data_IF_579117131789
#
_entry.id   IF_579117131789
#
_cell.length_a   1.000
_cell.length_b   1.000
_cell.length_c   1.000
_cell.angle_alpha   90.00
_cell.angle_beta   90.00
_cell.angle_gamma   90.00
#
_symmetry.space_group_name_H-M   'P 1'
#
loop_
_entity.id
_entity.type
_entity.pdbx_description
1 polymer ?
#
# COMPACT_ATOMS: atom_id res chain seq x y z
N UNK A 1 -25.39 11.38 -9.09
CA UNK A 1 -24.86 10.06 -7.65
C UNK A 1 -26.48 10.73 -6.71
N UNK A 2 -26.70 9.67 -5.85
CA UNK A 2 -28.26 9.92 -5.08
C UNK A 2 -27.90 10.26 -3.97
N UNK A 3 -28.70 11.12 -3.20
CA UNK A 3 -28.67 11.41 -1.76
C UNK A 3 -27.97 10.84 -0.56
N UNK A 4 -28.72 9.08 -0.59
CA UNK A 4 -28.19 8.28 0.03
C UNK A 4 -26.56 7.87 -0.29
N UNK A 5 -25.83 8.38 -1.52
CA UNK A 5 -24.69 8.08 -1.71
C UNK A 5 -23.95 9.08 -1.14
N UNK A 6 -24.66 10.29 -1.33
CA UNK A 6 -23.58 11.78 -1.38
C UNK A 6 -22.95 11.57 0.78
N UNK A 7 -24.05 10.52 1.44
CA UNK A 7 -24.20 10.86 2.74
C UNK A 7 -23.49 9.63 3.16
N UNK A 8 -23.45 8.91 2.49
CA UNK A 8 -22.83 7.62 2.93
C UNK A 8 -20.90 8.06 2.67
N UNK A 9 -20.60 8.79 1.61
CA UNK A 9 -19.10 9.40 1.90
C UNK A 9 -18.66 10.66 2.84
N UNK A 10 -20.28 10.93 2.93
CA UNK A 10 -19.95 12.39 3.91
C UNK A 10 -19.60 12.05 5.70
N UNK A 11 -18.97 13.08 6.24
CA UNK A 11 -18.36 12.91 7.55
C UNK A 11 -18.63 14.83 8.54
N UNK A 12 -18.54 14.74 9.19
CA UNK A 12 -18.02 16.28 9.99
C UNK A 12 -16.66 15.75 10.34
N UNK A 13 -16.26 17.52 10.71
CA UNK A 13 -14.98 17.59 10.80
C UNK A 13 -14.43 16.66 12.35
N UNK A 14 -15.46 16.49 13.43
CA UNK A 14 -15.40 16.05 14.76
C UNK A 14 -14.95 14.25 14.54
N UNK A 15 -15.25 13.87 13.62
CA UNK A 15 -15.19 12.49 12.93
C UNK A 15 -13.67 11.90 13.05
N UNK A 16 -13.18 10.62 13.74
CA UNK A 16 -11.98 9.83 13.45
C UNK A 16 -11.54 10.20 12.00
N UNK A 17 -10.13 9.92 11.92
CA UNK A 17 -9.38 9.48 10.89
C UNK A 17 -9.72 8.16 10.65
N UNK A 18 -10.27 7.16 10.92
CA UNK A 18 -10.82 6.01 10.99
C UNK A 18 -12.10 6.12 9.81
N UNK A 19 -12.99 7.12 10.42
CA UNK A 19 -14.28 7.06 9.97
C UNK A 19 -14.14 7.67 8.49
N UNK A 20 -13.13 8.49 8.15
CA UNK A 20 -12.68 8.90 6.91
C UNK A 20 -12.26 8.13 6.01
N UNK A 21 -11.26 7.48 6.29
CA UNK A 21 -10.46 5.71 5.50
C UNK A 21 -12.00 5.13 5.20
N UNK A 22 -12.90 4.62 6.10
CA UNK A 22 -14.21 4.37 5.78
C UNK A 22 -14.97 4.47 4.56
N UNK A 23 -15.04 6.02 5.00
CA UNK A 23 -16.01 6.83 3.75
C UNK A 23 -15.53 6.52 2.20
N UNK A 24 -13.98 6.73 2.68
CA UNK A 24 -13.24 6.69 1.24
C UNK A 24 -13.12 5.21 0.61
N UNK A 25 -13.18 4.03 1.08
CA UNK A 25 -13.11 2.89 0.59
C UNK A 25 -14.63 2.95 0.34
N UNK A 26 -15.82 2.76 0.70
CA UNK A 26 -17.05 2.83 0.61
C UNK A 26 -17.05 4.20 -0.87
N UNK A 27 -16.82 5.04 -0.69
CA UNK A 27 -16.81 5.67 -2.57
C UNK A 27 -15.86 4.78 -3.57
N UNK A 28 -15.46 3.77 -3.55
CA UNK A 28 -14.38 3.66 -4.36
C UNK A 28 -12.98 3.62 -4.30
N UNK A 29 -12.66 4.24 -2.99
CA UNK A 29 -11.51 4.58 -2.68
C UNK A 29 -11.00 6.39 -3.34
N UNK A 30 -12.16 7.51 -3.34
CA UNK A 30 -11.67 8.49 -3.79
C UNK A 30 -11.92 9.78 -3.14
N UNK A 31 -12.96 10.15 -2.30
CA UNK A 31 -13.26 10.77 -1.10
C UNK A 31 -13.57 10.86 -0.43
N UNK A 32 -13.76 11.64 1.05
CA UNK A 32 -14.35 11.33 1.50
C UNK A 32 -14.91 13.23 1.99
N UNK A 33 -16.46 13.76 2.23
CA UNK A 33 -17.00 15.26 2.28
C UNK A 33 -16.96 15.53 3.53
N UNK A 34 -15.96 16.54 3.79
CA UNK A 34 -16.28 16.90 4.95
C UNK A 34 -17.34 18.25 5.48
N UNK A 35 -18.33 18.02 5.87
CA UNK A 35 -19.56 18.54 5.95
C UNK A 35 -20.40 19.53 7.34
N UNK A 36 -20.84 20.90 7.69
CA UNK A 36 -21.00 21.03 8.96
C UNK A 36 -22.43 20.23 8.85
N UNK A 37 -23.56 20.80 10.21
CA UNK A 37 -24.63 20.49 10.12
C UNK A 37 -26.04 20.79 9.45
N UNK A 38 -25.58 21.72 8.63
CA UNK A 38 -26.61 22.06 7.70
C UNK A 38 -26.42 21.44 5.97
N UNK A 39 -25.07 20.70 6.36
CA UNK A 39 -24.57 19.91 5.53
C UNK A 39 -23.63 20.30 3.94
N UNK A 40 -23.41 21.60 4.61
CA UNK A 40 -22.45 22.62 3.93
C UNK A 40 -20.92 22.02 3.94
N UNK A 41 -20.27 21.95 2.56
CA UNK A 41 -19.12 21.54 2.50
C UNK A 41 -18.25 22.81 3.47
N UNK A 42 -17.37 22.19 4.18
CA UNK A 42 -16.42 22.68 4.97
C UNK A 42 -15.06 21.83 4.63
N UNK A 43 -14.76 20.95 4.05
CA UNK A 43 -13.66 20.22 3.91
C UNK A 43 -13.69 18.85 3.06
N UNK A 44 -12.44 18.69 2.51
CA UNK A 44 -12.12 17.19 1.57
C UNK A 44 -11.48 16.20 1.99
N UNK A 45 -11.54 15.08 2.46
CA UNK A 45 -10.45 13.91 2.69
C UNK A 45 -10.10 13.41 1.69
N UNK A 46 -8.81 13.22 1.01
CA UNK A 46 -8.29 11.98 0.01
C UNK A 46 -7.41 11.01 0.51
N UNK A 47 -6.92 9.84 0.06
CA UNK A 47 -6.36 8.94 0.57
C UNK A 47 -4.91 9.61 0.91
N UNK A 48 -4.25 10.46 -0.24
CA UNK A 48 -3.48 11.20 0.06
C UNK A 48 -3.12 12.08 0.75
N UNK A 49 -4.33 12.76 1.49
CA UNK A 49 -4.28 13.59 2.57
C UNK A 49 -4.46 12.86 3.70
N UNK A 50 -5.13 11.64 4.20
CA UNK A 50 -4.93 10.66 5.34
C UNK A 50 -2.85 10.26 5.50
N UNK A 51 -2.64 9.25 4.36
CA UNK A 51 -1.14 9.30 3.84
C UNK A 51 -0.25 10.37 4.58
N UNK A 52 -0.23 11.95 3.71
CA UNK A 52 0.02 12.89 4.75
C UNK A 52 -0.11 13.59 5.61
N UNK A 53 -0.87 12.87 6.46
CA UNK A 53 -0.95 13.27 8.15
C UNK A 53 -0.21 12.02 9.06
N UNK A 54 -0.66 11.13 8.29
CA UNK A 54 0.68 9.85 8.86
C UNK A 54 1.76 10.14 9.11
N UNK A 55 2.30 10.57 7.87
CA UNK A 55 3.75 10.98 8.23
C UNK A 55 4.14 11.88 9.09
N UNK A 56 2.90 12.93 9.14
CA UNK A 56 3.02 14.36 10.32
C UNK A 56 2.88 13.69 11.69
N UNK A 57 2.77 12.42 11.73
CA UNK A 57 2.21 11.89 13.30
C UNK A 57 0.68 11.89 13.62
N UNK A 58 0.11 11.76 12.73
CA UNK A 58 -1.51 11.83 13.08
C UNK A 58 -1.46 10.33 13.24
N UNK A 59 -2.97 9.95 13.88
CA UNK A 59 -3.03 8.37 14.15
C UNK A 59 -4.46 8.59 13.50
N UNK A 60 -5.16 7.06 13.19
CA UNK A 60 -6.39 6.60 12.92
C UNK A 60 -7.48 7.35 14.39
N UNK A 61 -7.26 7.63 15.26
CA UNK A 61 -7.96 8.70 16.50
C UNK A 61 -7.55 10.09 16.36
N UNK A 62 -6.67 10.77 14.93
CA UNK A 62 -6.56 12.35 14.99
C UNK A 62 -8.29 12.77 14.31
N UNK A 63 -8.35 13.78 14.31
CA UNK A 63 -10.24 13.59 13.73
C UNK A 63 -9.72 14.57 12.50
N UNK A 64 -11.26 14.72 11.26
CA UNK A 64 -10.96 14.67 10.57
C UNK A 64 -10.58 16.38 9.44
N UNK A 65 -10.74 17.06 10.92
CA UNK A 65 -10.47 18.55 10.98
C UNK A 65 -9.26 18.50 10.86
N UNK A 66 -8.51 17.83 11.65
CA UNK A 66 -7.12 18.10 11.73
C UNK A 66 -6.43 18.10 10.21
N UNK A 67 -6.85 16.86 9.76
CA UNK A 67 -6.36 16.61 8.40
C UNK A 67 -7.13 17.09 6.90
N UNK A 68 -8.30 17.45 7.29
CA UNK A 68 -8.91 18.01 5.41
C UNK A 68 -8.38 19.17 5.15
N UNK A 69 -8.49 18.96 3.68
CA UNK A 69 -8.32 19.72 3.29
C UNK A 69 -9.47 21.15 3.05
N UNK A 70 -9.17 22.48 3.50
CA UNK A 70 -10.34 23.25 4.32
C UNK A 70 -10.80 24.29 3.09
N UNK A 71 -10.40 23.80 2.07
CA UNK A 71 -10.90 25.01 1.04
C UNK A 71 -10.59 23.78 -0.21
N UNK A 72 -11.48 23.00 -0.50
CA UNK A 72 -11.86 21.89 -1.69
C UNK A 72 -12.52 23.20 -2.69
N UNK A 73 -11.54 22.81 -3.74
CA UNK A 73 -12.11 23.40 -5.49
C UNK A 73 -13.93 22.67 -5.27
N UNK A 74 -14.44 23.38 -5.21
CA UNK A 74 -16.18 22.94 -5.47
C UNK A 74 -16.93 23.71 -6.63
N UNK A 75 -17.63 23.02 -7.59
CA UNK A 75 -18.68 24.54 -8.37
C UNK A 75 -20.05 24.24 -7.96
N UNK A 76 -20.79 25.38 -8.41
CA UNK A 76 -22.18 25.87 -7.86
C UNK A 76 -23.04 24.67 -9.63
N UNK A 77 -24.31 24.48 -8.50
CA UNK A 77 -25.18 23.46 -9.44
C UNK A 77 -25.65 23.84 -10.55
N UNK A 78 -25.42 23.07 -11.62
CA UNK A 78 -25.48 23.20 -12.72
C UNK A 78 -24.40 23.79 -14.06
N UNK A 79 -23.35 23.98 -13.04
CA UNK A 79 -22.28 24.08 -13.93
C UNK A 79 -21.70 23.13 -14.99
N UNK A 80 -21.54 23.27 -16.35
CA UNK A 80 -21.87 21.98 -17.18
C UNK A 80 -20.93 21.53 -17.18
N UNK A 81 -21.02 20.29 -17.62
CA UNK A 81 -20.14 19.38 -17.57
C UNK A 81 -18.55 19.55 -18.54
N UNK A 82 -18.69 20.16 -19.33
CA UNK A 82 -17.37 20.44 -20.25
C UNK A 82 -16.42 21.56 -19.56
N UNK A 83 -17.06 22.27 -18.69
CA UNK A 83 -16.36 23.16 -17.86
C UNK A 83 -15.75 22.44 -16.65
N UNK A 84 -17.02 21.70 -15.88
CA UNK A 84 -15.87 20.77 -15.00
C UNK A 84 -14.92 19.96 -14.97
N UNK A 85 -14.72 19.01 -16.52
CA UNK A 85 -14.21 18.45 -16.74
C UNK A 85 -12.80 19.75 -17.34
N UNK A 86 -12.95 20.62 -17.72
CA UNK A 86 -11.49 21.47 -18.13
C UNK A 86 -10.93 21.75 -16.88
N UNK A 87 -11.68 22.32 -15.50
CA UNK A 87 -11.19 22.37 -14.29
C UNK A 87 -10.43 21.36 -13.61
N UNK A 88 -11.00 19.99 -14.11
CA UNK A 88 -10.19 18.79 -13.02
C UNK A 88 -8.71 18.42 -13.60
N UNK A 89 -9.42 18.45 -15.34
CA UNK A 89 -7.63 18.14 -16.08
C UNK A 89 -6.97 19.36 -16.04
N UNK A 90 -7.30 20.37 -15.66
CA UNK A 90 -6.36 21.47 -15.64
C UNK A 90 -5.48 21.75 -14.02
N UNK A 91 -6.59 21.59 -13.80
CA UNK A 91 -5.90 21.49 -12.04
C UNK A 91 -4.97 20.21 -11.58
N UNK A 92 -5.46 19.06 -11.57
CA UNK A 92 -4.95 17.89 -11.63
C UNK A 92 -5.97 17.47 -10.24
N UNK A 93 -7.11 17.54 -10.73
CA UNK A 93 -7.66 17.47 -9.51
C UNK A 93 -8.74 16.30 -10.19
N UNK A 94 -8.80 15.23 -9.33
CA UNK A 94 -9.28 13.81 -10.01
C UNK A 94 -11.23 13.88 -9.38
N UNK A 95 -11.80 14.90 -8.63
CA UNK A 95 -13.16 15.19 -8.08
C UNK A 95 -13.70 16.27 -7.71
N UNK A 96 -14.53 16.71 -7.86
CA UNK A 96 -15.36 18.19 -7.93
C UNK A 96 -16.57 18.06 -6.78
N UNK A 97 -16.90 18.28 -5.68
CA UNK A 97 -17.88 18.68 -4.73
C UNK A 97 -18.90 19.57 -6.03
N UNK A 98 -20.18 19.25 -5.73
CA UNK A 98 -20.98 20.37 -6.49
C UNK A 98 -22.01 20.71 -5.34
N UNK A 99 -22.12 22.10 -5.05
CA UNK A 99 -22.70 22.74 -3.87
C UNK A 99 -23.55 23.59 -4.56
N UNK A 100 -24.81 24.10 -3.84
CA UNK A 100 -25.74 25.15 -4.25
C UNK A 100 -25.81 26.31 -3.78
N UNK A 101 -26.57 27.37 -3.85
CA UNK A 101 -26.23 28.68 -3.39
C UNK A 101 -25.88 28.87 -1.89
N UNK A 102 -26.03 28.26 -1.21
CA UNK A 102 -26.39 28.04 0.34
C UNK A 102 -24.62 27.48 0.65
N UNK A 103 -23.91 27.07 -0.38
CA UNK A 103 -23.39 26.09 0.34
C UNK A 103 -22.85 24.44 0.64
N UNK A 104 -24.58 23.76 0.11
CA UNK A 104 -24.71 22.48 0.50
C UNK A 104 -24.14 21.83 -0.08
N UNK A 105 -23.79 20.73 -0.41
CA UNK A 105 -23.04 19.46 -1.17
C UNK A 105 -24.30 18.96 -1.50
N UNK A 106 -24.88 19.38 -3.07
CA UNK A 106 -25.50 18.55 -3.79
C UNK A 106 -25.36 17.45 -4.90
N UNK A 107 -23.97 17.47 -4.46
CA UNK A 107 -23.33 16.28 -6.11
C UNK A 107 -21.43 16.34 -5.67
N UNK A 108 -21.57 15.26 -6.57
CA UNK A 108 -20.50 14.97 -6.75
C UNK A 108 -19.43 14.78 -8.37
N UNK A 109 -18.83 15.20 -8.49
CA UNK A 109 -18.37 15.00 -9.93
C UNK A 109 -17.15 14.54 -10.06
N UNK A 110 -16.57 13.60 -10.73
CA UNK A 110 -15.95 12.35 -10.56
C UNK A 110 -15.02 12.88 -11.78
N UNK A 111 -13.65 13.36 -12.09
CA UNK A 111 -12.74 12.92 -13.31
C UNK A 111 -13.34 12.26 -13.96
N UNK A 112 -14.09 11.78 -15.39
CA UNK A 112 -13.81 10.98 -16.55
C UNK A 112 -13.92 9.51 -15.89
N UNK A 113 -14.50 8.49 -14.52
CA UNK A 113 -14.24 7.69 -13.91
C UNK A 113 -12.67 7.31 -13.51
N UNK A 114 -12.56 7.48 -12.32
CA UNK A 114 -11.01 7.08 -11.80
C UNK A 114 -11.01 5.76 -11.96
N UNK A 115 -10.51 5.79 -13.52
CA UNK A 115 -9.79 4.51 -13.62
C UNK A 115 -8.55 4.46 -12.51
N UNK A 116 -8.35 3.98 -11.70
CA UNK A 116 -7.32 3.40 -10.69
C UNK A 116 -6.43 2.31 -12.38
N UNK A 117 -5.27 3.19 -12.41
CA UNK A 117 -4.26 2.18 -13.10
C UNK A 117 -5.06 0.59 -14.16
N UNK A 118 -5.16 0.54 -14.50
CA UNK A 118 -5.46 -1.17 -14.79
C UNK A 118 -4.62 -2.61 -14.22
N UNK A 119 -5.21 -2.68 -13.04
CA UNK A 119 -4.37 -3.93 -12.42
C UNK A 119 -4.17 -4.45 -13.25
N UNK A 120 -4.26 -5.47 -14.66
CA UNK A 120 -4.45 -6.17 -15.53
C UNK A 120 -2.67 -5.78 -16.33
N UNK A 121 -2.68 -4.49 -16.61
CA UNK A 121 -1.51 -3.86 -17.52
C UNK A 121 -0.39 -3.66 -16.55
N UNK A 122 -0.43 -4.26 -15.22
CA UNK A 122 0.74 -3.80 -14.18
C UNK A 122 1.28 -5.33 -13.89
N UNK A 123 2.25 -5.62 -14.00
CA UNK A 123 3.00 -6.28 -13.47
C UNK A 123 3.90 -6.78 -12.05
N UNK A 124 3.46 -7.68 -11.37
CA UNK A 124 3.79 -7.94 -9.95
C UNK A 124 5.18 -9.22 -9.55
N UNK A 125 6.00 -8.67 -8.90
CA UNK A 125 7.11 -9.18 -8.77
C UNK A 125 6.81 -9.60 -7.88
N UNK A 126 7.32 -10.94 -7.22
CA UNK A 126 7.32 -11.62 -5.54
C UNK A 126 8.69 -11.87 -5.32
N UNK A 127 9.17 -11.16 -4.21
CA UNK A 127 10.75 -12.26 -4.07
C UNK A 127 10.58 -13.04 -3.12
N UNK A 128 10.60 -14.41 -4.03
CA UNK A 128 10.37 -15.62 -3.27
C UNK A 128 11.26 -16.24 -2.61
N UNK A 129 13.02 -16.21 -3.31
CA UNK A 129 14.38 -17.01 -2.89
C UNK A 129 14.59 -16.83 -1.73
N UNK A 130 14.45 -16.06 -1.11
CA UNK A 130 14.50 -16.04 0.68
C UNK A 130 15.30 -17.63 1.40
N UNK A 131 16.54 -17.63 1.92
CA UNK A 131 16.49 -19.32 2.86
C UNK A 131 15.55 -19.25 3.65
N UNK A 132 14.83 -18.24 4.28
CA UNK A 132 14.11 -18.16 5.72
C UNK A 132 14.80 -18.65 7.23
N UNK A 133 15.91 -18.90 7.20
CA UNK A 133 16.83 -19.51 8.32
C UNK A 133 16.55 -19.00 9.41
N UNK A 134 15.90 -17.84 9.95
CA UNK A 134 14.81 -17.66 11.31
C UNK A 134 14.02 -18.57 11.50
N UNK A 135 13.47 -19.18 10.47
CA UNK A 135 12.05 -20.05 10.78
C UNK A 135 12.70 -21.71 10.85
N UNK A 136 14.18 -22.00 10.61
CA UNK A 136 14.44 -23.15 10.76
C UNK A 136 14.25 -23.62 12.25
N UNK A 137 13.71 -25.27 12.05
CA UNK A 137 13.84 -26.08 11.07
C UNK A 137 12.99 -26.34 10.17
N UNK A 138 11.76 -25.67 9.81
CA UNK A 138 10.92 -25.47 8.93
C UNK A 138 11.57 -25.53 7.63
N UNK A 139 11.98 -23.86 7.39
CA UNK A 139 12.62 -23.92 6.17
C UNK A 139 13.63 -24.46 5.70
N UNK A 140 14.68 -25.73 6.10
CA UNK A 140 15.53 -26.68 5.24
C UNK A 140 14.72 -27.33 4.12
N UNK A 141 13.36 -27.87 4.87
CA UNK A 141 12.89 -28.59 3.51
C UNK A 141 11.82 -27.61 2.86
N UNK A 142 10.97 -26.79 3.46
CA UNK A 142 10.50 -25.87 2.88
C UNK A 142 10.51 -24.51 2.34
N UNK A 143 10.31 -23.77 1.66
CA UNK A 143 10.47 -22.48 0.93
C UNK A 143 9.54 -21.69 2.30
N UNK A 144 10.33 -20.48 2.60
CA UNK A 144 9.15 -19.98 3.26
C UNK A 144 7.86 -18.95 2.68
N UNK A 145 7.72 -19.08 1.39
CA UNK A 145 6.55 -18.41 0.91
C UNK A 145 5.25 -19.37 0.63
N UNK A 146 5.92 -21.02 0.77
CA UNK A 146 5.29 -22.06 0.87
C UNK A 146 5.14 -22.61 2.27
N UNK A 147 5.31 -21.96 3.46
CA UNK A 147 4.44 -22.38 4.68
C UNK A 147 3.38 -21.89 4.62
N UNK A 148 2.60 -22.92 5.58
CA UNK A 148 1.08 -22.98 5.38
C UNK A 148 0.38 -21.93 6.73
N UNK A 149 -0.37 -21.47 6.60
CA UNK A 149 -0.81 -20.27 7.11
C UNK A 149 -2.39 -20.92 7.38
N UNK A 150 -3.53 -21.42 7.91
CA UNK A 150 -4.84 -21.53 7.73
C UNK A 150 -4.48 -22.77 6.66
N UNK A 151 -4.19 -23.81 6.61
CA UNK A 151 -4.00 -24.78 5.83
C UNK A 151 -3.31 -24.79 4.02
N UNK A 152 -3.25 -23.51 4.20
CA UNK A 152 -2.66 -22.53 2.55
C UNK A 152 -1.49 -21.65 2.67
N UNK A 153 -0.47 -21.72 1.69
CA UNK A 153 0.43 -21.54 1.70
C UNK A 153 0.71 -19.77 1.90
N UNK A 154 1.02 -19.20 2.26
CA UNK A 154 1.03 -17.83 2.04
C UNK A 154 1.60 -17.07 0.66
N UNK A 155 2.60 -17.58 0.23
CA UNK A 155 2.59 -17.10 -1.63
C UNK A 155 0.99 -17.51 -2.26
N UNK A 156 0.24 -18.33 -1.93
CA UNK A 156 -1.09 -18.40 -2.30
C UNK A 156 -2.05 -17.57 -1.85
N UNK A 157 -1.80 -17.30 -0.70
CA UNK A 157 -3.03 -15.60 0.08
C UNK A 157 -1.85 -14.71 -0.53
N UNK A 158 -0.97 -13.83 -0.93
CA UNK A 158 -0.42 -13.18 -1.32
C UNK A 158 -0.82 -13.39 -2.81
N UNK A 159 -0.59 -14.45 -3.64
CA UNK A 159 -1.28 -14.27 -5.18
C UNK A 159 -2.66 -14.18 -5.00
N UNK A 160 -2.73 -14.44 -4.40
CA UNK A 160 -4.91 -14.54 -4.31
C UNK A 160 -5.11 -13.03 -4.24
N UNK A 161 -5.01 -12.58 -3.17
CA UNK A 161 -4.83 -10.76 -2.72
C UNK A 161 -4.72 -10.07 -4.14
N UNK A 162 -3.60 -10.45 -4.43
CA UNK A 162 -3.31 -9.71 -5.87
C UNK A 162 -4.72 -10.17 -7.12
N UNK A 163 -4.81 -11.31 -7.31
CA UNK A 163 -5.95 -11.56 -8.16
C UNK A 163 -7.40 -10.96 -8.13
N UNK A 164 -7.69 -10.86 -6.32
CA UNK A 164 -9.09 -10.26 -6.27
C UNK A 164 -9.00 -8.49 -6.54
N UNK A 165 -7.73 -7.74 -6.93
CA UNK A 165 -7.34 -6.74 -7.03
C UNK A 165 -7.60 -6.55 -8.37
N UNK A 166 -7.67 -7.74 -9.10
CA UNK A 166 -7.33 -7.55 -10.94
C UNK A 166 -6.31 -7.68 -11.33
N UNK A 167 -4.77 -7.71 -10.80
CA UNK A 167 -3.84 -8.29 -11.17
C UNK A 167 -4.13 -9.76 -11.61
N UNK A 168 -2.76 -9.87 -12.91
CA UNK A 168 -3.03 -10.91 -13.77
C UNK A 168 -1.88 -11.63 -13.96
N UNK A 169 -0.84 -10.75 -14.34
CA UNK A 169 1.06 -11.20 -14.02
C UNK A 169 1.52 -11.09 -13.47
N UNK A 170 2.11 -12.10 -13.28
CA UNK A 170 3.33 -12.36 -11.99
C UNK A 170 4.34 -13.09 -12.29
N UNK A 171 5.82 -12.56 -11.83
CA UNK A 171 7.11 -12.59 -12.07
C UNK A 171 7.14 -12.93 -10.37
N UNK A 172 7.57 -14.37 -10.22
CA UNK A 172 8.16 -15.07 -9.14
C UNK A 172 10.03 -15.29 -9.05
N UNK A 173 10.40 -14.48 -8.40
CA UNK A 173 11.83 -14.69 -8.01
C UNK A 173 12.16 -15.57 -7.13
N UNK A 174 12.21 -16.66 -7.10
CA UNK A 174 13.11 -17.96 -6.96
C UNK A 174 14.75 -18.21 -6.90
N UNK A 175 14.83 -18.92 -5.99
CA UNK A 175 16.15 -19.52 -5.92
C UNK A 175 16.36 -20.60 -4.56
N UNK A 176 16.71 -20.93 -3.84
CA UNK A 176 16.30 -22.48 -3.17
C UNK A 176 15.43 -22.74 -3.29
N UNK A 177 14.66 -23.98 -3.57
CA UNK A 177 14.15 -25.12 -3.48
C UNK A 177 12.70 -24.23 -4.37
N UNK A 178 13.28 -23.90 -5.55
CA UNK A 178 12.55 -23.25 -6.77
C UNK A 178 11.61 -24.28 -7.00
N UNK A 179 11.67 -25.59 -7.28
CA UNK A 179 11.25 -26.55 -7.90
C UNK A 179 9.84 -26.76 -6.78
N UNK A 180 9.56 -26.59 -6.06
CA UNK A 180 8.42 -26.77 -4.87
C UNK A 180 7.43 -25.41 -5.25
N UNK A 181 7.77 -24.62 -5.05
CA UNK A 181 7.60 -23.35 -6.02
C UNK A 181 6.37 -23.23 -7.37
N UNK A 182 7.35 -23.88 -8.51
CA UNK A 182 7.13 -24.24 -9.73
C UNK A 182 6.42 -25.03 -9.88
N UNK A 183 6.47 -26.10 -9.10
CA UNK A 183 5.61 -27.43 -9.01
C UNK A 183 3.75 -27.34 -8.53
N UNK A 184 4.18 -26.30 -7.52
CA UNK A 184 2.63 -26.34 -6.82
C UNK A 184 2.23 -24.77 -7.73
N UNK A 185 2.84 -23.77 -8.31
CA UNK A 185 1.83 -22.72 -9.27
C UNK A 185 1.92 -23.05 -10.89
N UNK A 186 2.76 -23.66 -11.15
CA UNK A 186 2.64 -24.22 -12.49
C UNK A 186 2.77 -22.69 -12.99
N UNK A 187 1.96 -22.72 -14.46
CA UNK A 187 2.09 -21.31 -15.20
C UNK A 187 0.72 -20.10 -14.37
N UNK A 188 0.63 -20.09 -13.45
CA UNK A 188 -0.52 -19.79 -12.44
C UNK A 188 -2.05 -20.39 -13.55
N UNK A 189 -2.46 -20.44 -14.18
CA UNK A 189 -3.68 -21.05 -14.96
C UNK A 189 -4.74 -21.48 -13.99
N UNK A 190 -3.89 -21.97 -12.85
CA UNK A 190 -5.41 -22.56 -11.93
C UNK A 190 -5.76 -21.73 -10.50
N UNK A 191 -4.49 -20.72 -10.69
CA UNK A 191 -4.66 -19.63 -10.00
C UNK A 191 -5.53 -18.49 -10.63
N UNK A 192 -5.71 -18.26 -11.91
CA UNK A 192 -6.40 -17.37 -12.92
C UNK A 192 -5.43 -16.50 -12.95
N UNK A 193 -4.40 -16.60 -12.99
CA UNK A 193 -3.27 -16.01 -12.82
C UNK A 193 -2.03 -16.08 -14.42
N UNK A 194 -0.88 -15.78 -14.78
CA UNK A 194 -0.06 -15.57 -15.39
C UNK A 194 1.17 -15.12 -14.99
N UNK A 195 2.12 -16.69 -14.20
CA UNK A 195 3.22 -16.30 -13.91
C UNK A 195 4.59 -17.16 -14.64
N UNK A 196 5.12 -16.25 -14.56
CA UNK A 196 6.93 -16.88 -15.08
C UNK A 196 7.46 -16.82 -13.70
N UNK A 197 8.84 -17.22 -13.87
CA UNK A 197 9.49 -17.52 -13.04
C UNK A 197 11.41 -16.84 -13.31
N UNK A 198 11.59 -16.08 -12.01
CA UNK A 198 13.05 -15.42 -12.37
C UNK A 198 14.33 -16.32 -11.32
N UNK A 199 14.33 -17.14 -11.99
CA UNK A 199 15.68 -17.90 -11.35
C UNK A 199 17.18 -17.71 -11.08
N UNK A 200 17.39 -17.14 -10.05
CA UNK A 200 18.49 -16.44 -9.13
C UNK A 200 19.31 -18.17 -9.23
N UNK A 201 20.59 -17.65 -9.63
CA UNK A 201 21.68 -18.48 -9.73
C UNK A 201 22.47 -18.12 -8.83
N UNK A 202 22.54 -17.02 -7.96
CA UNK A 202 23.30 -16.63 -6.88
C UNK A 202 22.20 -14.97 -6.44
N UNK A 203 22.95 -15.18 -4.75
CA UNK A 203 22.02 -13.93 -4.09
C UNK A 203 22.29 -12.94 -4.93
N UNK A 204 21.23 -12.71 -5.70
CA UNK A 204 21.23 -10.64 -5.93
C UNK A 204 20.86 -9.93 -5.86
N UNK A 205 20.14 -9.76 -4.18
CA UNK A 205 19.01 -9.22 -3.78
C UNK A 205 17.77 -8.58 -4.20
N UNK A 206 16.65 -7.96 -3.33
CA UNK A 206 15.52 -7.81 -3.56
C UNK A 206 15.80 -6.65 -4.80
N UNK A 207 16.39 -5.84 -5.24
CA UNK A 207 16.50 -5.35 -6.63
C UNK A 207 16.94 -5.99 -7.77
N UNK A 208 18.51 -6.57 -7.12
CA UNK A 208 19.19 -7.42 -8.11
C UNK A 208 18.37 -8.76 -8.87
N UNK A 209 17.81 -9.16 -8.44
CA UNK A 209 16.68 -9.96 -9.25
C UNK A 209 15.83 -9.58 -10.28
N UNK A 210 15.93 -7.98 -10.33
CA UNK A 210 14.58 -7.39 -11.49
C UNK A 210 15.72 -7.34 -12.75
N UNK A 211 16.48 -6.49 -12.42
CA UNK A 211 17.39 -6.93 -13.41
C UNK A 211 17.94 -8.56 -14.42
N UNK A 212 17.26 -9.55 -14.14
CA UNK A 212 16.87 -11.04 -14.22
C UNK A 212 15.22 -10.72 -15.30
N UNK A 213 14.70 -9.85 -15.38
CA UNK A 213 12.93 -9.92 -15.66
C UNK A 213 13.51 -10.24 -17.47
N UNK A 214 13.33 -10.71 -17.85
CA UNK A 214 13.17 -11.74 -19.24
C UNK A 214 12.80 -9.95 -20.39
N UNK A 215 11.82 -9.32 -20.06
CA UNK A 215 11.08 -8.01 -20.99
C UNK A 215 11.42 -6.98 -20.01
N UNK A 216 11.55 -6.05 -20.33
CA UNK A 216 11.42 -4.75 -19.53
C UNK A 216 9.59 -4.63 -19.66
N UNK A 217 9.61 -3.76 -18.25
CA UNK A 217 7.75 -3.90 -18.38
C UNK A 217 7.87 -2.12 -19.01
N UNK A 218 6.52 -1.91 -19.31
CA UNK A 218 6.04 -0.89 -20.24
C UNK A 218 5.30 0.18 -19.06
N UNK A 219 5.40 -0.46 -17.81
CA UNK A 219 4.34 0.39 -16.80
C UNK A 219 5.25 0.32 -15.68
N UNK A 220 4.89 0.89 -14.59
CA UNK A 220 5.28 0.67 -13.38
C UNK A 220 4.77 -1.02 -12.80
N UNK A 221 5.92 -1.38 -11.85
CA UNK A 221 5.28 -2.57 -11.52
C UNK A 221 5.78 -2.41 -9.73
N UNK A 222 4.96 -3.50 -9.35
CA UNK A 222 4.70 -3.56 -8.10
C UNK A 222 5.73 -5.01 -7.32
N UNK A 223 6.86 -4.40 -6.80
CA UNK A 223 7.74 -5.29 -5.99
C UNK A 223 7.30 -5.84 -4.52
N UNK A 224 7.29 -7.16 -4.24
CA UNK A 224 6.78 -7.53 -2.78
C UNK A 224 7.78 -8.95 -2.52
N UNK A 225 8.01 -8.36 -1.08
CA UNK A 225 8.74 -9.64 -0.72
C UNK A 225 7.50 -10.66 -0.59
N UNK A 226 7.80 -11.84 -0.37
CA UNK A 226 6.92 -13.14 -0.59
C UNK A 226 6.08 -13.77 1.03
N UNK A 227 6.70 -13.12 1.58
CA UNK A 227 6.68 -13.04 3.22
C UNK A 227 5.82 -12.67 4.23
N UNK A 228 5.14 -10.97 3.24
CA UNK A 228 4.30 -10.40 3.61
C UNK A 228 2.97 -10.44 3.53
N UNK A 229 1.94 -10.64 4.76
CA UNK A 229 0.44 -10.63 4.64
C UNK A 229 -0.05 -9.65 4.89
N UNK A 230 -0.73 -9.09 3.83
CA UNK A 230 -1.27 -7.47 4.00
C UNK A 230 -2.30 -7.26 3.18
N UNK A 231 -3.27 -6.07 3.59
CA UNK A 231 -4.61 -5.55 3.31
C UNK A 231 -4.76 -4.36 2.37
N UNK A 232 -3.34 -4.22 2.17
CA UNK A 232 -3.17 -2.61 1.66
C UNK A 232 -3.96 -2.86 -0.04
N UNK A 233 -4.49 -1.78 -0.54
CA UNK A 233 -5.05 -1.53 -1.75
C UNK A 233 -3.71 -0.54 -2.86
N UNK A 234 -3.17 -2.44 -3.38
CA UNK A 234 -2.53 -1.76 -4.70
C UNK A 234 -2.88 -0.63 -5.81
N UNK A 235 -4.38 -0.80 -5.90
CA UNK A 235 -4.26 0.05 -6.98
C UNK A 235 -4.29 1.60 -6.81
N UNK A 236 -4.51 1.46 -5.10
CA UNK A 236 -4.55 3.27 -4.60
C UNK A 236 -2.97 3.44 -4.30
N UNK A 237 -2.21 2.71 -3.82
CA UNK A 237 -0.37 2.79 -4.01
C UNK A 237 -0.02 2.96 -5.78
N UNK A 238 -0.54 2.40 -6.58
CA UNK A 238 -0.42 2.63 -7.91
C UNK A 238 -0.34 4.17 -8.65
N UNK A 239 -2.45 4.17 -8.08
CA UNK A 239 -2.34 5.42 -8.56
C UNK A 239 -1.93 6.83 -7.30
N UNK A 240 -1.55 6.73 -6.34
CA UNK A 240 -0.39 7.60 -5.27
C UNK A 240 0.74 7.43 -6.12
N UNK A 241 1.71 6.44 -6.83
CA UNK A 241 2.62 6.55 -7.57
C UNK A 241 2.53 7.48 -8.63
N UNK A 242 1.42 7.76 -9.17
CA UNK A 242 1.14 8.28 -10.33
C UNK A 242 0.59 10.02 -10.70
N UNK A 243 -0.06 10.01 -9.36
CA UNK A 243 -0.40 11.45 -8.62
C UNK A 243 0.89 12.43 -8.52
N UNK A 244 1.93 11.35 -7.57
CA UNK A 244 3.25 12.00 -7.18
C UNK A 244 4.44 12.21 -8.30
N UNK A 245 4.08 11.54 -9.83
CA UNK A 245 5.08 11.77 -10.92
C UNK A 245 6.03 10.94 -10.52
N UNK A 246 6.51 9.80 -9.45
CA UNK A 246 7.09 9.05 -8.56
C UNK A 246 8.02 8.10 -9.90
N UNK A 247 9.24 8.09 -9.32
CA UNK A 247 9.92 6.30 -9.93
C UNK A 247 10.26 5.82 -9.47
N UNK A 248 10.18 5.78 -7.84
CA UNK A 248 9.66 4.96 -6.59
C UNK A 248 9.15 5.16 -5.69
N UNK A 249 7.98 4.35 -5.41
CA UNK A 249 7.17 4.61 -4.17
C UNK A 249 7.60 3.85 -2.99
N UNK A 250 7.78 3.38 -2.09
CA UNK A 250 8.14 2.56 -0.70
C UNK A 250 6.35 2.39 0.21
N UNK A 251 6.17 1.41 0.23
CA UNK A 251 5.30 1.37 1.51
C UNK A 251 5.84 1.51 3.26
N UNK A 252 5.55 2.11 3.65
CA UNK A 252 6.26 2.08 4.79
C UNK A 252 4.78 1.87 5.92
N UNK A 253 5.55 0.88 7.10
CA UNK A 253 4.63 0.61 8.30
C UNK A 253 5.27 1.24 9.45
N UNK A 254 4.23 1.37 10.38
CA UNK A 254 4.60 2.16 11.19
C UNK A 254 5.30 1.34 12.47
N UNK A 255 6.22 1.31 13.78
CA UNK A 255 6.77 1.00 13.89
C UNK A 255 6.66 1.51 15.77
N UNK A 256 6.26 1.01 16.11
CA UNK A 256 6.27 1.45 17.66
C UNK A 256 6.43 0.77 19.07
N UNK A 257 7.66 1.58 19.51
CA UNK A 257 9.19 1.02 20.28
C UNK A 257 8.53 1.57 21.74
N UNK A 258 7.83 0.37 22.78
CA UNK A 258 7.82 1.45 24.09
C UNK A 258 8.94 1.15 24.71
N UNK A 259 9.62 1.76 25.66
CA UNK A 259 10.95 1.92 26.56
C UNK A 259 10.20 1.33 28.07
N UNK A 260 9.89 0.05 28.43
CA UNK A 260 9.85 -0.22 29.85
C UNK A 260 9.85 0.59 31.06
N UNK A 261 10.80 1.51 30.62
CA UNK A 261 11.83 1.76 32.09
C UNK A 261 11.33 3.66 31.10
N UNK A 262 12.16 4.41 32.36
CA UNK A 262 12.69 6.14 32.68
C UNK A 262 13.72 5.89 31.91
N UNK A 263 13.55 6.59 30.41
CA UNK A 263 14.42 7.32 29.55
C UNK A 263 14.97 8.58 30.14
N UNK A 264 16.55 9.21 30.30
CA UNK A 264 17.23 9.82 30.52
C UNK A 264 17.66 10.59 29.63
N UNK A 265 16.87 12.10 29.54
CA UNK A 265 17.80 12.69 28.32
C UNK A 265 19.41 13.62 28.69
N UNK A 266 20.37 13.15 28.83
CA UNK A 266 21.93 13.71 29.40
C UNK A 266 22.63 14.46 27.87
N UNK A 267 23.03 15.33 28.37
CA UNK A 267 24.28 16.15 27.67
C UNK A 267 24.97 16.39 28.36
N UNK A 268 26.48 15.94 27.54
CA UNK A 268 27.29 15.84 28.69
C UNK A 268 27.23 14.89 29.73
N UNK A 269 27.54 16.00 30.72
CA UNK A 269 27.69 15.22 31.75
C UNK A 269 26.35 15.77 32.87
N UNK A 270 25.08 16.26 32.56
CA UNK A 270 24.11 17.24 33.33
C UNK A 270 22.61 16.50 32.19
N UNK A 271 21.91 15.71 33.18
CA UNK A 271 20.72 15.40 33.15
C UNK A 271 19.62 16.39 32.73
N UNK A 272 18.88 16.46 31.51
CA UNK A 272 18.62 17.94 30.77
C UNK A 272 16.71 17.43 30.83
N UNK A 273 16.28 16.05 31.07
CA UNK A 273 15.12 15.51 31.09
C UNK A 273 14.73 14.04 31.40
N UNK A 274 13.68 13.65 31.87
CA UNK A 274 12.92 12.35 31.69
C UNK A 274 12.23 12.05 31.15
N UNK A 275 11.90 10.80 30.20
CA UNK A 275 10.45 10.68 30.17
C UNK A 275 10.11 9.53 30.38
N UNK A 276 9.02 9.27 31.52
CA UNK A 276 8.44 7.88 31.88
C UNK A 276 8.10 6.99 30.54
N UNK A 277 8.58 5.65 30.42
CA UNK A 277 7.81 4.61 29.82
C UNK A 277 7.57 4.77 28.06
N UNK A 278 8.78 6.11 27.51
CA UNK A 278 8.28 6.62 26.16
C UNK A 278 8.10 5.62 24.91
N UNK A 279 7.30 5.72 24.46
CA UNK A 279 7.05 5.19 22.86
C UNK A 279 7.86 6.16 22.18
N UNK A 280 8.24 5.92 21.51
CA UNK A 280 9.26 5.91 19.76
C UNK A 280 8.69 5.65 18.86
N UNK A 281 7.93 7.08 17.76
CA UNK A 281 7.10 6.17 16.60
C UNK A 281 8.34 6.28 15.27
N UNK A 282 8.29 4.93 14.67
CA UNK A 282 9.41 4.81 13.56
C UNK A 282 8.29 4.17 12.19
N UNK A 283 9.15 4.84 10.76
CA UNK A 283 8.38 4.21 10.04
C UNK A 283 9.64 3.44 9.27
N UNK A 284 9.68 1.64 9.20
CA UNK A 284 10.02 0.89 8.97
C UNK A 284 9.71 0.42 7.28
N UNK A 285 11.08 0.14 6.14
CA UNK A 285 10.43 -0.20 5.40
C UNK A 285 9.31 -1.36 5.25
N UNK A 286 8.17 -1.46 4.80
CA UNK A 286 7.00 -2.66 4.37
C UNK A 286 7.31 -3.77 3.71
N UNK A 287 8.61 -3.27 2.33
CA UNK A 287 8.72 -4.56 1.45
C UNK A 287 7.75 -5.01 0.94
N UNK A 288 7.01 -3.70 0.16
CA UNK A 288 6.25 -2.96 -0.67
C UNK A 288 6.36 -2.01 -1.72
N UNK A 289 6.64 -1.87 -2.86
CA UNK A 289 7.58 -0.87 -3.36
C UNK A 289 6.25 -1.07 -5.05
N UNK A 290 6.27 0.18 -5.36
CA UNK A 290 5.44 0.25 -6.73
C UNK A 290 7.51 1.24 -7.51
N UNK A 291 7.44 0.49 -8.63
CA UNK A 291 8.78 0.78 -9.17
C UNK A 291 8.58 1.68 -10.85
N UNK A 292 8.72 2.52 -11.31
CA UNK A 292 8.70 3.05 -12.72
C UNK A 292 9.72 2.63 -14.00
N UNK A 293 9.56 1.37 -14.69
CA UNK A 293 10.13 0.72 -15.38
C UNK A 293 11.65 1.47 -15.70
N UNK A 294 11.90 2.54 -15.61
CA UNK A 294 13.05 3.90 -16.02
C UNK A 294 13.77 3.15 -14.82
N UNK A 295 14.13 2.92 -13.63
CA UNK A 295 14.67 2.72 -12.74
C UNK A 295 15.55 1.67 -12.72
N UNK A 296 14.95 0.49 -13.59
CA UNK A 296 15.51 -0.51 -13.58
C UNK A 296 16.68 -0.22 -14.07
N UNK A 297 17.23 0.84 -14.69
CA UNK A 297 18.57 0.83 -15.33
C UNK A 297 19.52 1.35 -14.40
N UNK A 298 19.33 1.93 -13.22
CA UNK A 298 19.84 2.08 -12.02
C UNK A 298 20.79 0.92 -11.39
N UNK A 299 19.75 -0.49 -11.41
CA UNK A 299 20.36 -2.24 -11.18
C UNK A 299 22.13 -2.40 -12.00
N UNK A 300 22.84 -2.26 -10.93
CA UNK A 300 24.17 -2.68 -11.66
C UNK A 300 23.46 -4.35 -12.14
N UNK A 301 24.05 -4.91 -13.06
CA UNK A 301 24.24 -6.18 -13.53
C UNK A 301 25.21 -7.12 -12.84
N UNK A 302 24.57 -8.27 -12.57
CA UNK A 302 25.29 -9.34 -12.18
C UNK A 302 25.52 -9.01 -10.67
N UNK A 303 25.30 -8.35 -9.79
CA UNK A 303 25.60 -8.00 -8.39
C UNK A 303 25.04 -8.27 -7.58
N UNK A 304 25.08 -8.60 -6.24
CA UNK A 304 24.23 -7.80 -5.21
C UNK A 304 23.71 -6.50 -5.53
N UNK A 305 21.99 -6.56 -5.20
CA UNK A 305 21.36 -4.90 -4.80
C UNK A 305 20.25 -5.19 -4.34
N UNK A 306 20.21 -4.22 -3.28
CA UNK A 306 18.68 -4.14 -2.51
C UNK A 306 17.73 -2.88 -2.44
N UNK A 307 16.46 -3.01 -2.12
CA UNK A 307 15.58 -2.10 -2.48
C UNK A 307 16.34 -0.87 -1.86
N UNK A 308 16.84 -0.82 -0.55
CA UNK A 308 17.29 0.50 0.26
C UNK A 308 18.02 1.35 -0.87
N UNK A 309 19.45 0.38 -1.56
CA UNK A 309 20.28 0.71 -2.45
C UNK A 309 19.92 1.58 -3.73
N UNK A 310 18.69 0.83 -4.20
CA UNK A 310 18.12 1.52 -5.62
C UNK A 310 17.38 2.89 -5.43
N UNK A 311 16.57 2.79 -3.94
CA UNK A 311 16.23 4.25 -3.65
C UNK A 311 16.99 4.95 -3.37
N UNK A 312 18.46 4.99 -3.01
CA UNK A 312 19.35 5.77 -2.71
C UNK A 312 19.87 6.28 -4.07
N UNK A 313 19.50 5.26 -5.11
CA UNK A 313 20.02 6.59 -6.64
C UNK A 313 18.88 7.29 -7.52
N UNK A 314 18.03 6.98 -6.79
CA UNK A 314 16.70 7.90 -7.55
C UNK A 314 16.59 9.27 -6.50
N UNK A 315 16.19 10.21 -7.28
CA UNK A 315 16.11 11.21 -6.95
C UNK A 315 15.71 12.01 -5.96
N UNK A 316 15.44 12.49 -4.86
CA UNK A 316 14.44 12.87 -3.40
C UNK A 316 13.69 12.83 -4.24
N UNK A 317 13.20 14.08 -4.86
CA UNK A 317 12.17 14.28 -4.96
C UNK A 317 11.47 13.59 -6.26
N UNK A 318 11.32 12.53 -6.61
CA UNK A 318 10.87 11.49 -7.22
C UNK A 318 10.65 10.27 -6.60
N UNK A 319 11.23 9.94 -5.12
CA UNK A 319 11.06 8.59 -4.55
C UNK A 319 10.08 9.03 -3.01
N UNK A 320 8.96 8.75 -3.18
CA UNK A 320 7.64 8.65 -2.45
C UNK A 320 7.60 7.61 -1.38
N UNK A 321 7.27 8.12 -0.19
CA UNK A 321 6.64 7.31 1.36
C UNK A 321 5.10 7.06 0.72
N UNK A 322 5.03 5.83 1.14
CA UNK A 322 3.63 5.28 1.20
C UNK A 322 3.49 4.98 2.23
N UNK A 323 2.82 5.45 3.82
CA UNK A 323 2.89 4.89 4.62
C UNK A 323 1.52 4.16 4.75
N UNK A 324 1.07 3.14 5.37
CA UNK A 324 0.71 1.79 5.45
C UNK A 324 -0.65 2.21 6.51
N UNK A 325 -1.99 2.27 6.54
CA UNK A 325 -3.01 2.14 7.58
C UNK A 325 -3.42 1.03 7.40
N UNK A 326 -3.57 -0.21 6.58
CA UNK A 326 -3.75 -1.66 6.45
C UNK A 326 -3.46 -2.42 7.08
N UNK A 327 -4.15 -3.28 7.41
CA UNK A 327 -3.14 -4.52 7.68
C UNK A 327 -1.73 -4.78 7.02
N UNK A 328 -1.22 -5.22 8.04
CA UNK A 328 0.66 -5.46 7.52
C UNK A 328 1.91 -6.74 8.43
N UNK A 329 1.96 -7.39 7.84
CA UNK A 329 2.56 -8.50 8.76
C UNK A 329 3.79 -9.11 7.74
N UNK A 330 5.05 -8.60 8.17
CA UNK A 330 6.25 -9.88 8.04
C UNK A 330 5.94 -11.01 8.57
N UNK A 331 6.09 -11.89 8.23
CA UNK A 331 5.78 -13.68 8.64
C UNK A 331 7.12 -13.71 9.01
N UNK A 332 8.23 -13.03 9.53
CA UNK A 332 9.95 -12.99 9.36
C UNK A 332 10.62 -13.92 10.89
N UNK A 333 9.95 -14.56 11.42
CA UNK A 333 9.86 -14.83 13.10
C UNK A 333 9.43 -16.05 13.16
N UNK A 334 9.17 -16.78 14.31
CA UNK A 334 8.06 -17.96 14.86
C UNK A 334 6.98 -17.21 15.41
N UNK A 335 7.45 -16.13 16.24
CA UNK A 335 6.14 -15.15 16.93
C UNK A 335 5.24 -14.50 15.68
N UNK A 336 5.77 -14.57 14.41
CA UNK A 336 5.46 -13.30 13.41
C UNK A 336 4.21 -14.57 12.82
N UNK A 337 5.22 -15.75 12.70
CA UNK A 337 4.11 -17.30 12.13
C UNK A 337 3.37 -17.29 13.50
N UNK A 338 3.16 -17.27 14.18
CA UNK A 338 1.95 -17.78 14.94
C UNK A 338 1.03 -16.59 15.18
N UNK A 339 1.78 -15.25 15.28
CA UNK A 339 0.17 -14.40 14.62
C UNK A 339 -0.55 -14.69 13.23
N UNK A 340 0.57 -15.12 12.07
CA UNK A 340 -0.21 -15.12 11.24
C UNK A 340 -0.88 -17.07 11.80
N UNK A 341 -0.98 -17.70 11.92
CA UNK A 341 -1.92 -18.83 12.08
C UNK A 341 -2.65 -18.25 13.10
N UNK A 342 -2.78 -17.16 14.17
CA UNK A 342 -4.06 -16.93 14.79
C UNK A 342 -4.53 -15.84 14.34
N UNK A 343 -4.30 -15.36 13.00
CA UNK A 343 -4.96 -14.26 12.50
C UNK A 343 -5.81 -15.32 11.14
N UNK A 344 -5.25 -16.08 10.69
CA UNK A 344 -6.01 -16.77 9.17
C UNK A 344 -5.90 -18.45 9.65
N UNK A 345 -6.03 -18.87 10.80
CA UNK A 345 -6.16 -20.19 11.06
C UNK A 345 -7.87 -20.64 11.13
N UNK A 346 -8.31 -19.64 11.92
CA UNK A 346 -9.80 -20.65 12.69
C UNK A 346 -11.20 -19.99 11.44
N UNK A 347 -10.42 -19.61 10.68
CA UNK A 347 -12.18 -18.84 9.76
C UNK A 347 -12.28 -19.58 8.64
N UNK A 348 -11.95 -20.88 7.89
CA UNK A 348 -11.94 -21.77 6.85
C UNK A 348 -13.10 -22.88 7.18
N UNK A 349 -13.92 -22.98 6.63
CA UNK A 349 -14.74 -23.85 6.93
C UNK A 349 -14.22 -25.29 5.56
N UNK A 350 -13.53 -26.35 6.11
CA UNK A 350 -13.22 -27.00 4.78
C UNK A 350 -14.58 -27.42 3.61
N UNK A 351 -14.57 -26.72 2.98
CA UNK A 351 -15.59 -27.18 1.59
C UNK A 351 -15.34 -28.46 1.13
N UNK A 352 -16.13 -29.71 2.27
CA UNK A 352 -16.28 -30.95 1.78
C UNK A 352 -16.95 -30.95 0.27
N UNK A 353 -16.41 -31.02 -0.80
CA UNK A 353 -17.11 -31.54 -1.92
C UNK A 353 -15.98 -32.62 -2.95
#
# INVERSE_FOLDING_TARGET
MDTSTLKSISLSETHKLADAVARIEASGGQIALVVDEQFRLIGTITDGDIRRAILRGATLESTAGDVMHRHPRSVPLGTPMAEIAAILKREMIFQMPVVDAEGVVVGLHLADQIELPDPAAHRVVIMAGGLGTRLRPITETVPKPMIEVGGRPILERILERFREQGFRQVSLCVNHLAGIIEGHFGDGAAFGLQIDYVRETKRMGTAGALSLLGERPEKPLIVMNGDILTSINFGQMLAFHYENAALATMGLNRYQYQVPYGVVDVRKHHITGFSEKPVFDFFVNAGIYVISPEILDLIPPDRFFDMPSLFDQVHPDRRVAFPLHEYWLDVGKPDDLSRAIDAFGESEPRSAT
#
